data_IF_097817966026
#
_entry.id   IF_097817966026
#
_cell.length_a   1.000
_cell.length_b   1.000
_cell.length_c   1.000
_cell.angle_alpha   90.00
_cell.angle_beta   90.00
_cell.angle_gamma   90.00
#
_symmetry.space_group_name_H-M   'P 1'
#
loop_
_entity.id
_entity.type
_entity.pdbx_description
1 polymer ?
#
# COMPACT_ATOMS: atom_id res chain seq x y z
N UNK A 1 15.90 27.30 -6.46
CA UNK A 1 15.14 26.54 -5.64
C UNK A 1 16.55 25.76 -5.04
N UNK A 2 16.44 25.59 -3.72
CA UNK A 2 17.38 24.78 -2.69
C UNK A 2 17.52 23.89 -2.74
N UNK A 3 18.12 22.30 -3.10
CA UNK A 3 17.99 21.10 -3.47
C UNK A 3 19.47 20.91 -2.68
N UNK A 4 19.68 19.39 -1.83
CA UNK A 4 21.18 19.02 -1.69
C UNK A 4 20.77 17.30 -1.76
N UNK A 5 21.35 17.43 -2.71
CA UNK A 5 21.58 15.48 -3.35
C UNK A 5 22.77 15.42 -2.26
N UNK A 6 22.12 13.82 -1.98
CA UNK A 6 22.41 13.06 -0.77
C UNK A 6 22.86 11.71 -1.48
N UNK A 7 23.62 11.63 -1.93
CA UNK A 7 24.39 10.33 -2.77
C UNK A 7 24.95 9.12 -1.38
N UNK A 8 24.80 9.40 -1.03
CA UNK A 8 25.03 7.90 0.51
C UNK A 8 23.67 7.58 0.62
N UNK A 9 22.86 8.18 0.92
CA UNK A 9 21.54 7.90 1.12
C UNK A 9 20.38 7.59 0.12
N UNK A 10 20.77 8.04 -1.22
CA UNK A 10 19.75 8.42 -2.59
C UNK A 10 18.79 9.08 -2.02
N UNK A 11 18.81 10.20 -1.88
CA UNK A 11 18.11 10.81 -1.18
C UNK A 11 18.15 12.33 -1.13
N UNK A 12 17.38 13.17 -1.99
CA UNK A 12 16.84 14.53 -2.78
C UNK A 12 16.59 14.91 -1.25
N UNK A 13 17.19 15.98 -0.54
CA UNK A 13 16.98 16.58 0.52
C UNK A 13 16.44 18.49 0.39
N UNK A 14 15.48 18.57 0.82
CA UNK A 14 14.89 19.92 0.32
C UNK A 14 14.78 20.76 1.28
N UNK A 15 15.24 21.27 1.48
CA UNK A 15 14.84 22.37 3.10
C UNK A 15 13.34 23.27 2.83
N UNK A 16 12.65 23.66 4.28
CA UNK A 16 11.50 23.52 4.47
C UNK A 16 11.88 24.48 5.05
N UNK A 17 10.94 25.53 5.79
CA UNK A 17 10.98 26.96 6.87
C UNK A 17 11.14 26.07 8.21
N UNK A 18 10.07 24.99 8.38
CA UNK A 18 10.56 24.18 9.86
C UNK A 18 11.50 22.86 9.94
N UNK A 19 11.84 22.39 8.84
CA UNK A 19 12.39 21.11 8.15
C UNK A 19 12.90 20.40 7.11
N UNK A 20 13.16 19.71 6.80
CA UNK A 20 13.33 18.92 5.59
C UNK A 20 12.50 17.84 4.85
N UNK A 21 11.91 17.96 3.79
CA UNK A 21 11.80 16.51 2.84
C UNK A 21 12.69 16.34 2.62
N UNK A 22 12.67 14.90 2.54
CA UNK A 22 13.40 13.99 1.49
C UNK A 22 12.97 12.99 0.87
N UNK A 23 13.24 13.01 -0.69
CA UNK A 23 13.03 12.12 -2.07
C UNK A 23 13.70 11.23 -2.36
N UNK A 24 13.37 9.79 -2.16
CA UNK A 24 14.75 8.75 -2.72
C UNK A 24 14.40 8.82 -4.42
N UNK A 25 15.92 8.64 -5.20
CA UNK A 25 16.23 8.88 -6.35
C UNK A 25 15.31 8.04 -6.89
N UNK A 26 14.76 6.51 -6.48
CA UNK A 26 14.14 6.02 -7.75
C UNK A 26 12.49 6.52 -7.70
N UNK A 27 11.65 6.84 -6.16
CA UNK A 27 10.43 7.44 -6.16
C UNK A 27 10.68 8.51 -6.76
N UNK A 28 11.38 9.36 -7.18
CA UNK A 28 11.25 10.33 -8.22
C UNK A 28 11.43 9.99 -9.33
N UNK A 29 12.73 9.15 -9.71
CA UNK A 29 12.39 8.76 -11.28
C UNK A 29 11.38 7.86 -11.18
N UNK A 30 10.66 6.47 -10.91
CA UNK A 30 9.56 6.29 -11.02
C UNK A 30 8.82 7.44 -11.31
N UNK A 31 8.14 8.28 -10.57
CA UNK A 31 7.54 9.46 -10.88
C UNK A 31 7.58 10.36 -11.86
N UNK A 32 8.26 10.49 -12.13
CA UNK A 32 8.66 11.10 -13.07
C UNK A 32 8.76 10.94 -14.42
N UNK A 33 9.14 9.43 -14.69
CA UNK A 33 8.08 8.41 -16.14
C UNK A 33 7.04 7.97 -16.25
N UNK A 34 6.08 8.36 -14.69
CA UNK A 34 4.83 8.31 -15.17
C UNK A 34 4.06 9.46 -15.95
N UNK A 35 4.80 10.81 -15.31
CA UNK A 35 4.23 11.89 -15.27
C UNK A 35 4.41 12.54 -16.58
N UNK A 36 6.10 11.87 -17.39
CA UNK A 36 5.85 12.26 -18.24
C UNK A 36 4.97 11.50 -19.39
N UNK A 37 4.81 9.80 -19.37
CA UNK A 37 4.12 9.38 -19.93
C UNK A 37 2.65 9.81 -20.18
N UNK A 38 1.81 9.72 -18.56
CA UNK A 38 0.76 10.36 -18.78
C UNK A 38 0.30 11.51 -19.05
N UNK A 39 1.15 12.44 -19.24
CA UNK A 39 0.85 14.27 -19.69
C UNK A 39 1.14 14.47 -20.63
N UNK A 40 2.24 13.43 -21.87
CA UNK A 40 3.01 13.55 -22.75
C UNK A 40 3.96 14.88 -22.87
N UNK A 41 4.96 15.10 -21.77
CA UNK A 41 5.69 15.83 -21.39
C UNK A 41 6.80 15.48 -22.85
N UNK A 42 7.34 17.07 -23.07
CA UNK A 42 8.40 16.67 -24.26
C UNK A 42 9.71 17.06 -22.88
N UNK A 43 9.59 16.01 -22.31
CA UNK A 43 10.85 15.74 -21.07
C UNK A 43 10.97 14.17 -21.61
N UNK A 44 12.82 14.18 -21.92
CA UNK A 44 13.35 12.78 -21.83
C UNK A 44 14.08 11.98 -20.34
N UNK A 45 13.26 11.24 -19.94
CA UNK A 45 13.87 10.49 -18.73
C UNK A 45 14.71 9.39 -19.29
N UNK A 46 16.19 10.21 -18.46
CA UNK A 46 17.06 9.20 -18.64
C UNK A 46 17.47 8.57 -17.73
N UNK A 47 18.14 7.01 -17.44
CA UNK A 47 18.61 6.65 -15.95
C UNK A 47 20.06 6.50 -15.74
N UNK A 48 20.80 7.34 -16.76
CA UNK A 48 21.78 8.12 -15.80
C UNK A 48 22.18 9.45 -15.20
N UNK A 49 20.57 10.19 -15.80
CA UNK A 49 20.11 11.44 -14.29
C UNK A 49 19.92 11.28 -13.50
N UNK A 50 19.90 10.05 -12.94
CA UNK A 50 18.90 9.69 -11.25
C UNK A 50 20.03 10.24 -10.45
N UNK A 51 19.41 10.44 -9.79
CA UNK A 51 20.24 11.18 -8.68
C UNK A 51 20.32 12.81 -8.71
N UNK A 52 20.54 13.10 -10.03
CA UNK A 52 21.35 14.32 -10.23
C UNK A 52 20.37 15.82 -10.01
N UNK A 53 20.67 17.07 -9.70
CA UNK A 53 19.80 18.04 -9.94
C UNK A 53 19.16 18.12 -10.89
N UNK A 54 19.50 17.78 -12.47
CA UNK A 54 18.55 17.99 -13.46
C UNK A 54 17.06 16.94 -13.37
N UNK A 55 17.53 15.82 -12.45
CA UNK A 55 16.25 14.95 -12.65
C UNK A 55 15.53 15.58 -12.04
N UNK A 56 15.95 16.10 -10.61
CA UNK A 56 14.64 16.67 -9.76
C UNK A 56 14.10 18.18 -9.97
N UNK A 57 15.06 18.54 -10.91
CA UNK A 57 14.30 20.06 -11.54
C UNK A 57 13.25 19.59 -13.07
N UNK A 58 13.99 18.06 -13.76
CA UNK A 58 12.47 17.65 -14.45
C UNK A 58 10.82 17.20 -13.59
N UNK A 59 11.64 16.24 -12.28
CA UNK A 59 10.17 16.00 -12.20
C UNK A 59 9.29 17.21 -10.87
N UNK A 60 10.20 18.84 -10.35
CA UNK A 60 9.31 19.72 -10.54
C UNK A 60 8.41 20.37 -11.51
N UNK A 61 9.37 20.10 -13.13
CA UNK A 61 8.33 20.66 -13.97
C UNK A 61 7.37 19.83 -14.19
N UNK A 62 7.60 18.76 -14.24
CA UNK A 62 6.75 17.55 -14.13
C UNK A 62 5.00 17.91 -13.31
N UNK A 63 5.44 18.05 -11.82
CA UNK A 63 4.55 18.79 -11.11
C UNK A 63 4.01 19.85 -11.44
N UNK A 64 4.42 20.67 -11.76
CA UNK A 64 3.86 21.77 -12.10
C UNK A 64 2.90 21.67 -13.54
N UNK A 65 3.22 20.77 -14.29
CA UNK A 65 2.18 20.33 -15.06
C UNK A 65 1.33 20.04 -14.40
N UNK A 66 1.46 18.85 -14.10
CA UNK A 66 0.09 17.90 -13.36
C UNK A 66 -0.60 18.98 -12.19
N UNK A 67 -0.28 19.94 -12.02
CA UNK A 67 -0.66 20.69 -11.22
C UNK A 67 -2.13 21.51 -12.06
N UNK A 68 -1.59 22.19 -12.88
CA UNK A 68 -2.48 22.58 -14.35
C UNK A 68 -3.23 22.06 -14.73
N UNK A 69 -3.15 20.64 -14.99
CA UNK A 69 -4.35 19.70 -15.75
C UNK A 69 -5.09 18.77 -15.08
N UNK A 70 -4.52 18.97 -13.62
CA UNK A 70 -6.28 19.48 -12.66
C UNK A 70 -6.54 17.72 -12.51
N UNK A 71 -5.38 16.68 -12.91
CA UNK A 71 -5.88 15.03 -12.92
C UNK A 71 -7.02 14.93 -12.08
N UNK A 72 -7.90 13.64 -12.62
CA UNK A 72 -9.29 13.74 -11.95
C UNK A 72 -9.28 11.96 -11.58
N UNK A 73 -8.64 11.54 -12.22
CA UNK A 73 -8.53 10.10 -11.77
C UNK A 73 -7.49 9.21 -10.73
N UNK A 74 -7.69 8.46 -10.07
CA UNK A 74 -6.91 7.71 -8.78
C UNK A 74 -5.41 7.88 -9.20
N UNK A 75 -4.50 8.14 -8.50
CA UNK A 75 -2.84 8.05 -9.06
C UNK A 75 -2.26 6.71 -8.42
N UNK A 76 -2.18 5.54 -9.07
CA UNK A 76 -2.15 4.45 -8.24
C UNK A 76 -0.65 4.46 -8.74
N UNK A 77 0.45 3.51 -8.15
CA UNK A 77 1.74 3.60 -8.22
C UNK A 77 2.03 2.54 -9.59
N UNK A 78 3.12 2.30 -10.30
CA UNK A 78 3.66 1.82 -11.51
C UNK A 78 3.36 0.63 -11.92
N UNK A 79 3.76 -0.24 -10.66
CA UNK A 79 3.94 -1.78 -10.75
C UNK A 79 2.35 -2.24 -10.40
N UNK A 80 1.46 -1.50 -9.88
CA UNK A 80 -0.08 -1.76 -9.23
C UNK A 80 -0.46 -2.34 -10.83
N UNK A 81 -0.99 -3.97 -10.56
CA UNK A 81 -1.15 -4.34 -11.54
C UNK A 81 -2.95 -3.83 -11.68
N UNK A 82 -3.29 -4.00 -13.04
CA UNK A 82 -3.90 -3.37 -13.96
C UNK A 82 -5.30 -3.93 -13.54
N UNK A 83 -5.61 -4.76 -12.91
CA UNK A 83 -6.55 -5.57 -12.25
C UNK A 83 -7.12 -5.25 -11.21
N UNK A 84 -5.97 -5.29 -10.34
CA UNK A 84 -6.21 -4.60 -8.95
C UNK A 84 -6.39 -2.75 -9.07
N UNK A 85 -5.93 -2.03 -10.22
CA UNK A 85 -6.21 -0.47 -10.13
C UNK A 85 -8.08 -0.98 -10.53
N UNK A 86 -8.29 -1.67 -11.48
CA UNK A 86 -9.91 -1.57 -11.85
C UNK A 86 -10.53 -1.82 -10.96
N UNK A 87 -10.33 -3.13 -9.96
CA UNK A 87 -11.32 -3.45 -8.39
C UNK A 87 -11.25 -2.46 -7.29
N UNK A 88 -10.15 -1.62 -7.67
CA UNK A 88 -9.89 -0.60 -6.25
C UNK A 88 -10.93 0.49 -6.66
N UNK A 89 -10.84 1.10 -8.09
CA UNK A 89 -11.83 1.90 -8.43
C UNK A 89 -13.17 1.85 -8.65
N UNK A 90 -13.62 0.45 -9.08
CA UNK A 90 -15.03 -0.35 -9.03
C UNK A 90 -15.36 0.16 -7.26
N UNK A 91 -14.75 -0.42 -6.19
CA UNK A 91 -15.10 -0.32 -4.90
C UNK A 91 -15.40 1.04 -4.69
N UNK A 92 -14.11 2.21 -4.72
CA UNK A 92 -14.66 3.73 -4.75
C UNK A 92 -15.61 4.23 -4.99
N UNK A 93 -16.18 4.06 -6.41
CA UNK A 93 -17.26 4.15 -7.03
C UNK A 93 -18.45 3.58 -6.24
N UNK A 94 -18.24 2.59 -5.40
CA UNK A 94 -19.81 1.76 -4.96
C UNK A 94 -19.86 2.35 -3.69
N UNK A 95 -18.80 2.64 -2.92
CA UNK A 95 -19.00 3.10 -1.73
C UNK A 95 -18.75 1.51 -0.71
N UNK A 96 -18.57 0.48 -1.07
CA UNK A 96 -18.68 -1.06 -0.99
C UNK A 96 -17.10 -1.10 -0.04
N UNK A 97 -17.28 -1.75 1.14
CA UNK A 97 -16.08 -2.10 1.54
C UNK A 97 -15.50 -3.36 0.83
N UNK A 98 -13.83 -3.11 1.41
CA UNK A 98 -13.14 -4.49 0.55
C UNK A 98 -12.29 -4.98 1.97
N UNK A 99 -11.48 -6.00 1.57
CA UNK A 99 -10.59 -6.71 2.65
C UNK A 99 -9.57 -6.38 1.53
N UNK A 100 -8.16 -6.48 2.04
CA UNK A 100 -7.00 -6.01 1.32
C UNK A 100 -5.88 -7.26 2.20
N UNK A 101 -5.62 -7.83 1.67
CA UNK A 101 -4.15 -8.14 2.26
C UNK A 101 -3.03 -7.54 1.50
N UNK A 102 -1.87 -7.37 2.31
CA UNK A 102 -1.03 -6.91 2.04
C UNK A 102 0.46 -8.27 2.22
N UNK A 103 1.22 -7.54 0.90
CA UNK A 103 2.60 -8.63 1.16
C UNK A 103 3.51 -7.93 0.38
N UNK A 104 4.88 -8.84 0.21
CA UNK A 104 5.78 -9.11 -0.89
C UNK A 104 4.97 -9.36 -2.36
N UNK A 105 5.21 -8.68 -3.24
CA UNK A 105 4.75 -9.04 -5.16
C UNK A 105 5.98 -10.08 -5.63
N UNK A 106 7.07 -9.47 -5.21
CA UNK A 106 7.97 -10.42 -5.18
C UNK A 106 8.34 -12.25 -4.86
N UNK A 107 7.89 -12.20 -3.68
CA UNK A 107 8.15 -13.44 -3.44
C UNK A 107 6.38 -14.00 -3.55
N UNK A 108 5.43 -13.43 -3.19
CA UNK A 108 3.98 -13.43 -3.07
C UNK A 108 3.62 -13.75 -1.29
N UNK A 109 4.62 -13.55 -0.36
CA UNK A 109 4.70 -13.60 0.63
C UNK A 109 3.74 -12.57 1.51
N UNK A 110 2.39 -13.56 2.26
CA UNK A 110 1.10 -12.75 2.54
C UNK A 110 2.37 -12.11 4.09
N UNK A 111 2.11 -10.50 4.24
CA UNK A 111 2.50 -9.97 5.33
C UNK A 111 1.43 -10.19 6.73
N UNK A 112 0.27 -11.04 6.67
CA UNK A 112 -0.50 -10.80 8.08
C UNK A 112 -0.70 -9.79 8.48
N UNK A 113 -0.98 -8.53 7.71
CA UNK A 113 -0.82 -6.95 8.18
C UNK A 113 -2.66 -7.11 9.45
N UNK A 114 -2.52 -6.56 10.18
CA UNK A 114 -3.61 -6.18 10.85
C UNK A 114 -4.44 -5.52 10.94
N UNK A 115 -3.86 -4.15 10.36
CA UNK A 115 -4.44 -2.51 10.61
C UNK A 115 -4.49 -2.32 9.17
N UNK A 116 -5.54 -1.50 8.83
CA UNK A 116 -5.91 -1.07 8.03
C UNK A 116 -5.75 -1.63 6.46
N UNK A 117 -6.45 -3.04 6.84
CA UNK A 117 -6.98 -4.20 6.06
C UNK A 117 -8.40 -4.41 5.44
N UNK A 118 -9.29 -3.75 6.21
CA UNK A 118 -10.65 -3.57 6.23
C UNK A 118 -11.57 -2.24 6.01
N UNK A 119 -11.98 -1.97 5.05
CA UNK A 119 -12.54 -0.31 4.81
C UNK A 119 -13.24 -0.20 3.59
N UNK A 120 -13.54 0.99 3.12
CA UNK A 120 -13.84 1.77 1.69
C UNK A 120 -12.99 2.44 1.33
N UNK A 121 -12.70 2.09 -0.05
CA UNK A 121 -11.96 3.01 -0.55
C UNK A 121 -12.31 4.04 -1.20
N UNK A 122 -11.23 5.17 -0.66
CA UNK A 122 -11.28 6.59 -1.27
C UNK A 122 -10.08 7.11 -1.87
N UNK A 123 -10.11 8.43 -2.02
CA UNK A 123 -8.89 9.24 -2.60
C UNK A 123 -8.45 10.19 -1.83
N UNK A 124 -7.15 10.55 -2.17
CA UNK A 124 -7.18 11.50 -1.52
C UNK A 124 -7.17 12.88 -2.30
N UNK A 125 -7.50 14.44 -1.80
CA UNK A 125 -7.70 15.70 -2.50
C UNK A 125 -5.79 16.23 -2.84
N UNK A 126 -4.85 15.70 -2.51
CA UNK A 126 -3.37 15.82 -3.58
C UNK A 126 -3.59 16.13 -5.26
N UNK A 127 -2.70 16.83 -5.13
CA UNK A 127 -2.18 17.06 -6.95
C UNK A 127 -2.39 15.23 -7.55
N UNK A 128 -1.57 14.49 -6.19
CA UNK A 128 -1.92 13.05 -7.08
C UNK A 128 -2.89 12.35 -5.64
N UNK A 129 -4.10 12.35 -6.62
CA UNK A 129 -5.32 11.28 -5.61
C UNK A 129 -4.84 9.80 -5.52
N UNK A 130 -3.94 9.56 -4.78
CA UNK A 130 -3.69 8.41 -4.42
C UNK A 130 -5.18 7.96 -3.70
N UNK A 131 -4.84 6.44 -3.76
CA UNK A 131 -6.16 5.54 -3.15
C UNK A 131 -5.67 5.41 -1.94
N UNK A 132 -6.86 5.63 -0.75
CA UNK A 132 -6.86 5.78 0.37
C UNK A 132 -7.78 4.71 0.82
N UNK A 133 -7.57 3.79 1.99
CA UNK A 133 -8.49 3.33 2.68
C UNK A 133 -9.20 3.17 4.42
N UNK A 134 -10.60 3.78 4.03
CA UNK A 134 -11.40 4.65 5.12
C UNK A 134 -11.75 3.54 5.97
N UNK A 135 -11.74 3.72 7.36
CA UNK A 135 -12.58 3.00 8.40
C UNK A 135 -13.86 3.26 8.10
N UNK A 136 -14.89 2.13 8.85
CA UNK A 136 -16.30 2.53 8.50
C UNK A 136 -16.76 3.66 9.49
N UNK A 137 -17.12 5.01 8.79
CA UNK A 137 -18.22 5.71 8.97
C UNK A 137 -16.95 7.17 9.57
N UNK A 138 -15.81 7.04 9.07
CA UNK A 138 -14.51 7.88 8.90
C UNK A 138 -14.57 8.61 7.71
N UNK A 139 -14.36 9.77 7.86
CA UNK A 139 -14.18 10.75 6.28
C UNK A 139 -12.21 10.70 6.36
N UNK A 140 -10.99 10.03 7.04
CA UNK A 140 -10.16 10.06 6.47
C UNK A 140 -9.68 8.87 7.18
N UNK A 141 -8.70 8.27 5.97
CA UNK A 141 -7.96 6.80 5.74
C UNK A 141 -6.57 6.86 5.66
N UNK A 142 -5.96 5.92 5.98
CA UNK A 142 -4.38 5.17 5.23
C UNK A 142 -4.61 5.42 3.83
N UNK A 143 -2.84 5.90 3.45
CA UNK A 143 -2.70 5.59 1.82
C UNK A 143 -2.54 3.98 1.45
N UNK A 144 -3.31 3.35 0.41
CA UNK A 144 -3.40 2.00 0.04
C UNK A 144 -1.72 1.60 -0.06
N UNK A 145 -1.31 0.67 -0.03
CA UNK A 145 -0.08 0.06 -0.31
C UNK A 145 -0.56 -0.36 -1.45
N UNK A 146 -0.73 0.10 -2.64
CA UNK A 146 -1.40 -0.14 -4.04
C UNK A 146 -0.46 -1.30 -4.70
N UNK A 147 1.00 -1.30 -4.87
CA UNK A 147 1.48 -2.31 -5.03
C UNK A 147 2.40 -3.30 -4.33
N UNK A 148 2.01 -3.45 -2.94
CA UNK A 148 1.96 -4.62 -2.15
C UNK A 148 0.80 -5.47 -1.96
N UNK A 149 -0.11 -5.10 -2.69
CA UNK A 149 -1.60 -6.00 -2.67
C UNK A 149 -1.55 -7.41 -2.92
N UNK A 150 -1.50 -8.49 -2.53
CA UNK A 150 -1.06 -9.67 -3.00
C UNK A 150 -2.63 -10.11 -3.07
N UNK A 151 -3.59 -10.04 -2.01
CA UNK A 151 -5.11 -10.65 -2.63
C UNK A 151 -5.96 -9.40 -2.14
N UNK A 152 -7.44 -9.88 -2.33
CA UNK A 152 -8.59 -8.53 -2.45
C UNK A 152 -9.48 -9.43 -2.33
N UNK A 153 -10.44 -9.08 -1.68
CA UNK A 153 -12.08 -9.61 -1.34
C UNK A 153 -13.21 -8.76 -0.82
N UNK A 154 -14.15 -9.38 -1.40
CA UNK A 154 -15.62 -8.32 -1.08
C UNK A 154 -15.53 -8.49 0.78
N UNK A 155 -15.78 -8.12 1.22
CA UNK A 155 -16.41 -8.29 2.99
C UNK A 155 -17.61 -9.18 3.35
N UNK A 156 -18.47 -8.65 2.18
CA UNK A 156 -20.03 -8.37 2.20
C UNK A 156 -20.40 -9.77 1.96
N UNK A 157 -19.62 -10.94 0.33
CA UNK A 157 -19.95 -12.12 0.14
C UNK A 157 -18.77 -12.88 0.27
N UNK A 158 -17.57 -12.14 0.93
CA UNK A 158 -16.47 -13.06 1.43
C UNK A 158 -15.60 -13.44 -0.17
N UNK A 159 -16.15 -13.23 -1.16
CA UNK A 159 -15.87 -13.62 -2.20
C UNK A 159 -13.84 -12.87 -2.79
N UNK A 160 -13.18 -13.93 -3.30
CA UNK A 160 -12.17 -13.31 -3.34
C UNK A 160 -12.45 -12.62 -4.86
N UNK A 161 -11.52 -11.44 -5.27
CA UNK A 161 -12.28 -10.51 -6.06
C UNK A 161 -10.44 -10.80 -7.11
N UNK A 162 -9.67 -10.67 -6.21
CA UNK A 162 -8.05 -11.45 -7.11
C UNK A 162 -7.07 -11.51 -5.74
N UNK A 163 -6.07 -12.44 -6.61
CA UNK A 163 -4.81 -12.89 -6.13
C UNK A 163 -4.24 -13.08 -6.99
N UNK A 164 -2.82 -12.38 -5.75
CA UNK A 164 -1.52 -12.18 -7.00
C UNK A 164 -0.86 -13.61 -7.48
N UNK A 165 -0.58 -13.85 -8.45
CA UNK A 165 0.07 -15.18 -9.37
C UNK A 165 0.90 -15.40 -8.47
N UNK A 166 1.94 -15.10 -7.22
CA UNK A 166 2.73 -15.80 -6.85
C UNK A 166 2.46 -16.18 -5.39
N UNK A 167 0.82 -15.35 -5.09
CA UNK A 167 0.32 -15.18 -3.82
C UNK A 167 0.86 -17.17 -3.31
N UNK A 168 0.96 -16.75 -1.90
CA UNK A 168 1.26 -18.32 -0.80
C UNK A 168 0.46 -17.63 0.50
N UNK A 169 -1.09 -18.28 0.51
CA UNK A 169 -1.43 -19.02 1.76
C UNK A 169 -0.78 -18.85 3.02
N UNK A 170 -0.81 -18.19 3.93
CA UNK A 170 -0.51 -18.46 5.12
C UNK A 170 -0.82 -19.50 5.71
N UNK A 171 0.66 -20.85 6.28
CA UNK A 171 -0.24 -22.02 7.11
C UNK A 171 -0.26 -21.48 8.55
N UNK A 172 -1.07 -21.66 8.87
CA UNK A 172 -1.88 -20.74 10.00
C UNK A 172 -2.38 -22.16 11.08
N UNK A 173 -1.47 -22.94 12.65
CA UNK A 173 -1.95 -23.65 13.47
C UNK A 173 -2.13 -23.06 14.60
N UNK A 174 -2.88 -23.46 15.49
CA UNK A 174 -2.89 -23.38 16.75
C UNK A 174 -2.93 -24.60 18.03
N UNK A 175 -1.95 -24.09 18.88
CA UNK A 175 -1.73 -25.24 19.99
C UNK A 175 -1.81 -24.45 20.93
N UNK A 176 -1.79 -25.62 22.19
CA UNK A 176 -2.20 -25.37 23.93
C UNK A 176 -0.83 -25.07 24.15
N UNK A 177 -0.33 -24.01 24.55
CA UNK A 177 1.44 -23.68 25.02
C UNK A 177 0.87 -22.71 26.15
N UNK A 178 1.39 -23.02 27.27
CA UNK A 178 1.10 -21.72 28.50
C UNK A 178 2.51 -21.41 28.73
N UNK A 179 2.48 -19.59 28.51
CA UNK A 179 3.17 -18.75 29.02
C UNK A 179 2.63 -17.44 29.71
N UNK A 180 2.77 -17.63 30.79
CA UNK A 180 1.92 -16.69 31.75
C UNK A 180 0.57 -16.61 31.60
N UNK A 181 -0.13 -15.71 31.06
CA UNK A 181 -1.51 -15.64 31.05
C UNK A 181 -1.92 -15.96 29.84
N UNK A 182 -1.37 -16.42 28.83
CA UNK A 182 -1.02 -17.07 27.66
C UNK A 182 -1.19 -18.41 27.35
N UNK A 183 -2.40 -18.73 26.70
CA UNK A 183 -2.80 -20.45 26.85
C UNK A 183 -2.70 -21.06 25.20
N UNK A 184 -2.20 -20.43 24.62
CA UNK A 184 -2.61 -20.82 23.24
C UNK A 184 -1.60 -19.94 22.61
N UNK A 185 -0.99 -20.08 21.17
CA UNK A 185 -0.15 -19.61 20.47
C UNK A 185 -0.50 -20.12 19.13
N UNK A 186 -0.57 -19.57 18.27
CA UNK A 186 -0.45 -19.34 16.51
C UNK A 186 0.91 -19.67 15.95
N UNK A 187 0.98 -20.19 15.38
CA UNK A 187 2.69 -20.67 14.27
C UNK A 187 2.08 -20.47 12.77
N UNK A 188 2.77 -19.84 12.02
CA UNK A 188 2.23 -19.35 10.75
C UNK A 188 3.88 -20.00 10.01
N UNK A 189 3.90 -20.74 9.67
CA UNK A 189 4.19 -21.12 8.55
C UNK A 189 5.52 -21.87 9.66
N UNK A 190 5.15 -22.97 10.48
CA UNK A 190 6.02 -23.31 11.68
C UNK A 190 6.25 -22.49 12.70
N UNK A 191 6.24 -21.48 12.86
CA UNK A 191 6.82 -20.51 13.78
C UNK A 191 5.79 -19.57 14.50
N UNK A 192 6.33 -19.26 15.75
CA UNK A 192 5.62 -18.60 17.06
C UNK A 192 5.12 -17.61 16.51
N UNK A 193 4.06 -16.88 15.71
CA UNK A 193 3.83 -15.28 15.45
C UNK A 193 2.87 -15.04 16.59
N UNK A 194 1.68 -15.72 17.30
CA UNK A 194 0.94 -14.45 18.40
C UNK A 194 0.61 -15.45 19.30
N UNK A 195 0.34 -15.06 20.44
CA UNK A 195 -0.22 -15.21 21.53
C UNK A 195 -1.53 -15.47 22.44
N UNK A 196 -2.34 -15.99 22.70
CA UNK A 196 -3.61 -15.25 23.16
C UNK A 196 -3.71 -16.30 24.26
N UNK A 197 -4.73 -15.73 25.39
CA UNK A 197 -5.53 -16.01 27.22
C UNK A 197 -6.32 -16.95 26.53
N UNK A 198 -6.72 -17.38 25.59
CA UNK A 198 -7.77 -18.83 25.24
C UNK A 198 -7.77 -18.89 23.63
N UNK A 199 -8.29 -20.12 23.21
CA UNK A 199 -8.73 -20.71 22.36
C UNK A 199 -9.57 -20.07 20.76
N UNK A 200 -10.55 -19.39 21.84
CA UNK A 200 -11.83 -18.46 20.66
C UNK A 200 -10.80 -17.30 20.72
N UNK A 201 -10.20 -16.19 20.97
CA UNK A 201 -9.50 -15.29 20.71
C UNK A 201 -8.71 -15.77 19.20
N UNK A 202 -7.40 -17.06 19.47
CA UNK A 202 -6.60 -17.30 18.94
C UNK A 202 -7.21 -17.49 17.52
N UNK A 203 -8.41 -18.19 17.55
CA UNK A 203 -9.32 -19.06 16.68
C UNK A 203 -10.16 -18.01 15.92
N UNK A 204 -10.69 -17.34 16.02
CA UNK A 204 -10.98 -15.17 15.72
C UNK A 204 -9.69 -14.71 15.01
N UNK A 205 -8.82 -14.76 15.50
CA UNK A 205 -7.70 -13.97 14.51
C UNK A 205 -7.06 -15.09 13.59
N UNK A 206 -7.16 -16.35 13.70
CA UNK A 206 -6.80 -16.91 12.28
C UNK A 206 -7.58 -16.68 11.82
N UNK A 207 -9.41 -16.69 11.57
CA UNK A 207 -10.26 -16.91 10.92
C UNK A 207 -9.92 -15.28 10.17
N UNK A 208 -10.05 -14.07 10.58
CA UNK A 208 -9.53 -13.08 10.80
C UNK A 208 -8.65 -12.79 9.45
N UNK A 209 -7.13 -13.35 9.64
CA UNK A 209 -6.26 -13.08 9.17
C UNK A 209 -6.15 -14.49 7.47
N UNK A 210 -7.13 -15.40 7.62
CA UNK A 210 -7.65 -15.83 6.50
C UNK A 210 -8.80 -15.74 5.38
N UNK A 211 -9.42 -14.48 6.03
CA UNK A 211 -10.18 -13.46 5.66
C UNK A 211 -11.69 -14.91 5.50
N UNK A 212 -11.65 -15.52 6.46
CA UNK A 212 -12.87 -16.19 6.98
C UNK A 212 -14.12 -15.47 7.70
N UNK A 213 -13.54 -14.30 8.75
CA UNK A 213 -14.09 -13.32 8.89
C UNK A 213 -13.55 -11.54 8.53
N UNK A 214 -14.55 -10.40 8.75
CA UNK A 214 -14.17 -9.54 8.72
C UNK A 214 -13.85 -8.52 10.13
N UNK A 215 -14.04 -9.15 11.01
CA UNK A 215 -13.86 -8.66 12.35
C UNK A 215 -12.22 -8.62 13.39
N UNK A 216 -12.32 -7.52 13.13
CA UNK A 216 -10.47 -7.58 13.99
C UNK A 216 -10.36 -8.52 15.53
N UNK A 217 -9.64 -9.18 15.63
CA UNK A 217 -9.81 -9.69 16.98
C UNK A 217 -9.49 -8.66 17.96
N UNK A 218 -9.92 -8.83 19.19
CA UNK A 218 -10.58 -7.65 20.33
C UNK A 218 -9.56 -8.13 21.20
#
# INVERSE_FOLDING_TARGET
>A
MNVVVNHQQELFVVPAAHGVSTLGFEYVFGQLKQLVARLNLPITVREDEKGTIGQYADYQRAIGEARKANLKETWFHLDTPVEVRRILERYRKSGNPIRIFYGDTETGRDWLEENDVVGIVARSCGIFKVPLLLASGESWGTGILDHCIVRLMDTASRKVLWTHPKHQAPVMQIAAERQGSYTHVVFVNGEPHARFAGYGKAAQWVAFMAGECTEAPQ
#
